data_IF_058468336225
#
_entry.id   IF_058468336225
#
_cell.length_a   1.000
_cell.length_b   1.000
_cell.length_c   1.000
_cell.angle_alpha   90.00
_cell.angle_beta   90.00
_cell.angle_gamma   90.00
#
_symmetry.space_group_name_H-M   'P 1'
#
loop_
_entity.id
_entity.type
_entity.pdbx_description
1 polymer ?
#
# COMPACT_ATOMS: atom_id res chain seq x y z
N UNK A 1 -7.81 -36.24 22.41
CA UNK A 1 -8.22 -35.17 22.42
C UNK A 1 -7.30 -34.39 21.71
N UNK A 2 -7.27 -34.26 20.47
CA UNK A 2 -6.34 -33.34 19.17
C UNK A 2 -6.96 -31.97 19.00
N UNK A 3 -6.62 -30.43 19.38
CA UNK A 3 -7.25 -29.55 19.03
C UNK A 3 -6.66 -29.20 17.78
N UNK A 4 -8.49 -28.73 16.61
CA UNK A 4 -7.86 -28.06 15.10
C UNK A 4 -7.18 -27.42 15.36
N UNK A 5 -6.15 -27.69 14.73
CA UNK A 5 -5.42 -26.53 13.91
C UNK A 5 -6.23 -25.26 13.30
N UNK A 6 -5.72 -23.79 13.37
CA UNK A 6 -6.47 -22.81 12.71
C UNK A 6 -6.67 -23.11 11.38
N UNK A 7 -7.71 -23.78 10.71
CA UNK A 7 -8.13 -23.42 9.49
C UNK A 7 -8.45 -22.07 9.14
N UNK A 8 -7.30 -21.52 8.18
CA UNK A 8 -7.22 -20.39 7.55
C UNK A 8 -8.39 -21.06 6.52
N UNK A 9 -9.36 -20.61 6.28
CA UNK A 9 -10.73 -21.24 6.04
C UNK A 9 -10.50 -20.39 4.28
N UNK A 10 -10.17 -21.03 3.66
CA UNK A 10 -11.04 -20.46 2.31
C UNK A 10 -12.39 -19.71 2.04
N UNK A 11 -11.45 -18.49 1.73
CA UNK A 11 -12.15 -16.76 1.45
C UNK A 11 -11.23 -16.15 1.14
N UNK A 12 -10.03 -16.34 1.05
CA UNK A 12 -8.73 -15.39 0.25
C UNK A 12 -8.81 -16.03 -1.70
N UNK A 13 -9.39 -17.34 -1.97
CA UNK A 13 -9.37 -17.18 -3.13
C UNK A 13 -10.77 -16.86 -4.24
N UNK A 14 -11.58 -15.98 -3.41
CA UNK A 14 -12.89 -15.83 -4.27
C UNK A 14 -13.02 -13.91 -3.79
N UNK A 15 -11.75 -13.47 -3.55
CA UNK A 15 -11.33 -11.90 -4.21
C UNK A 15 -9.75 -11.84 -5.07
N UNK A 16 -10.24 -12.78 -6.06
CA UNK A 16 -9.17 -13.25 -7.15
C UNK A 16 -10.24 -12.14 -8.49
N UNK A 17 -11.06 -11.84 -8.11
CA UNK A 17 -11.87 -10.56 -8.68
C UNK A 17 -12.07 -9.22 -8.71
N UNK A 18 -11.01 -8.96 -8.77
CA UNK A 18 -10.80 -7.23 -8.72
C UNK A 18 -9.78 -7.06 -9.93
N UNK A 19 -10.36 -7.21 -11.29
CA UNK A 19 -9.50 -6.70 -12.27
C UNK A 19 -10.31 -6.16 -12.80
N UNK A 20 -10.20 -4.98 -12.92
CA UNK A 20 -10.45 -3.56 -13.64
C UNK A 20 -10.66 -2.05 -12.99
N UNK A 21 -10.62 -2.14 -11.52
CA UNK A 21 -10.66 -1.48 -10.43
C UNK A 21 -9.00 -0.18 -10.07
N UNK A 22 -9.57 0.84 -9.87
CA UNK A 22 -7.68 1.04 -9.04
C UNK A 22 -8.08 0.62 -7.87
N UNK A 23 -6.81 0.37 -7.05
CA UNK A 23 -6.07 -0.50 -6.13
C UNK A 23 -7.02 0.33 -4.94
N UNK A 24 -7.82 0.04 -4.09
CA UNK A 24 -7.79 0.44 -3.20
C UNK A 24 -7.61 0.96 -1.70
N UNK A 25 -6.42 1.00 -1.92
CA UNK A 25 -5.06 1.69 -1.33
C UNK A 25 -4.86 2.87 -1.79
N UNK A 26 -4.56 2.76 -3.32
CA UNK A 26 -4.06 4.05 -4.10
C UNK A 26 -5.43 4.86 -3.95
N UNK A 27 -6.59 4.46 -4.15
CA UNK A 27 -7.81 5.45 -4.41
C UNK A 27 -8.21 5.95 -2.83
N UNK A 28 -7.82 5.73 -2.00
CA UNK A 28 -7.47 6.38 -0.33
C UNK A 28 -6.35 7.61 -0.58
N UNK A 29 -5.26 7.14 -0.85
CA UNK A 29 -4.12 7.57 -0.79
C UNK A 29 -3.99 9.33 -2.05
N UNK A 30 -4.73 8.68 -2.81
CA UNK A 30 -5.71 9.97 -4.19
C UNK A 30 -6.55 11.18 -3.07
N UNK A 31 -7.02 10.49 -2.06
CA UNK A 31 -7.65 11.69 -1.13
C UNK A 31 -7.28 12.23 -0.53
N UNK A 32 -5.63 12.08 -0.05
CA UNK A 32 -4.89 12.52 0.81
C UNK A 32 -4.11 13.78 -0.30
N UNK A 33 -4.35 13.51 -1.48
CA UNK A 33 -3.33 14.52 -2.65
C UNK A 33 -2.06 13.98 -2.29
N UNK A 34 -1.51 12.69 -1.62
CA UNK A 34 0.36 12.42 -1.77
C UNK A 34 0.43 11.39 -2.63
N UNK A 35 -0.96 10.95 -4.01
CA UNK A 35 -0.61 10.19 -4.67
C UNK A 35 0.68 10.15 -5.67
N UNK A 36 1.45 11.15 -6.03
CA UNK A 36 2.58 11.37 -6.96
C UNK A 36 3.38 10.87 -6.15
N UNK A 37 3.84 11.03 -4.64
CA UNK A 37 4.77 10.22 -4.12
C UNK A 37 4.98 9.31 -3.73
N UNK A 38 3.47 8.61 -3.29
CA UNK A 38 2.92 7.05 -3.57
C UNK A 38 3.83 6.44 -4.77
N UNK A 39 3.36 6.82 -6.32
CA UNK A 39 3.88 6.57 -7.49
C UNK A 39 5.63 5.94 -7.39
N UNK A 40 6.02 7.30 -6.98
CA UNK A 40 7.38 7.38 -7.11
C UNK A 40 8.24 6.45 -6.52
N UNK A 41 7.13 5.84 -5.49
CA UNK A 41 7.51 5.16 -3.93
C UNK A 41 7.52 3.74 -4.96
N UNK A 42 6.50 3.03 -5.35
CA UNK A 42 6.11 2.12 -6.19
C UNK A 42 6.62 2.13 -7.43
N UNK A 43 7.54 3.19 -8.07
CA UNK A 43 8.95 3.24 -9.05
C UNK A 43 9.86 2.17 -8.62
N UNK A 44 10.14 3.06 -7.77
CA UNK A 44 11.53 3.09 -7.11
C UNK A 44 11.62 1.70 -6.34
N UNK A 45 10.42 0.91 -6.21
CA UNK A 45 9.96 -0.90 -5.45
C UNK A 45 10.39 -1.61 -6.58
N UNK A 46 9.90 -1.04 -7.53
CA UNK A 46 9.52 -1.90 -9.08
C UNK A 46 10.98 -2.01 -9.32
N UNK A 47 12.01 -0.94 -9.79
CA UNK A 47 13.48 -0.91 -10.32
C UNK A 47 14.17 -1.47 -9.39
N UNK A 48 14.04 -1.05 -7.92
CA UNK A 48 15.31 -1.77 -7.07
C UNK A 48 15.22 -2.72 -6.08
N UNK A 49 13.90 -3.20 -6.05
CA UNK A 49 12.94 -3.87 -5.04
C UNK A 49 13.59 -3.83 -3.50
N UNK A 50 14.28 -3.09 -3.16
CA UNK A 50 15.28 -3.09 -1.87
C UNK A 50 14.62 -1.55 -1.27
N UNK A 51 13.82 -1.70 -0.29
CA UNK A 51 13.59 -0.15 0.65
C UNK A 51 14.42 0.79 0.83
N UNK A 52 15.65 0.24 1.50
CA UNK A 52 16.84 0.57 1.85
C UNK A 52 17.09 1.63 0.82
N UNK A 53 16.96 1.43 -0.32
CA UNK A 53 17.50 2.47 -1.49
C UNK A 53 16.56 3.02 -2.39
N UNK A 54 15.40 3.16 -1.71
CA UNK A 54 14.12 3.73 -1.69
C UNK A 54 13.95 4.77 -0.46
N UNK A 55 15.04 5.03 0.36
CA UNK A 55 14.58 6.15 1.37
C UNK A 55 14.23 7.58 1.27
N UNK A 56 14.70 7.89 0.08
CA UNK A 56 14.03 9.25 -0.46
C UNK A 56 12.46 9.51 -0.68
N UNK A 57 11.97 8.56 -1.51
CA UNK A 57 10.78 8.42 -1.72
C UNK A 57 9.86 8.21 -0.15
N UNK A 58 10.39 6.93 0.53
CA UNK A 58 9.70 7.10 1.76
C UNK A 58 9.43 8.29 2.66
N UNK A 59 10.44 9.09 2.28
CA UNK A 59 10.46 10.32 3.39
C UNK A 59 9.63 11.35 2.90
N UNK A 60 9.71 11.45 1.54
CA UNK A 60 8.68 12.03 0.73
C UNK A 60 7.20 12.04 1.01
N UNK A 61 7.03 11.07 0.87
CA UNK A 61 5.82 10.25 1.00
C UNK A 61 5.77 10.34 2.46
N UNK A 62 6.09 10.02 3.21
CA UNK A 62 5.74 10.09 4.88
C UNK A 62 5.75 11.43 5.59
N UNK A 63 6.64 12.69 4.74
CA UNK A 63 6.26 14.08 4.63
C UNK A 63 4.87 14.59 3.91
N UNK A 64 4.46 14.04 2.79
CA UNK A 64 3.00 14.23 2.33
C UNK A 64 2.27 14.04 3.32
N UNK A 65 1.98 12.80 3.92
CA UNK A 65 1.03 12.30 4.74
C UNK A 65 1.01 12.98 6.52
N UNK A 66 2.31 13.00 7.12
CA UNK A 66 2.25 13.51 8.06
C UNK A 66 1.65 15.12 7.50
N UNK A 67 2.06 16.25 6.65
CA UNK A 67 1.03 17.80 6.37
C UNK A 67 -0.43 17.23 6.43
N UNK A 68 -0.51 16.11 5.32
CA UNK A 68 -1.89 16.09 5.76
C UNK A 68 -2.78 15.77 7.20
N UNK A 69 -2.41 15.02 7.77
CA UNK A 69 -2.54 15.29 9.13
C UNK A 69 -2.74 16.26 10.19
N UNK A 70 -1.50 17.18 9.88
CA UNK A 70 -1.41 18.52 10.62
C UNK A 70 -3.04 19.47 10.22
N UNK A 71 -3.61 18.86 9.14
CA UNK A 71 -4.64 19.98 7.91
C UNK A 71 -6.16 19.74 8.44
N UNK A 72 -6.19 17.80 9.31
CA UNK A 72 -7.25 17.76 9.16
C UNK A 72 -7.48 17.57 10.85
#
# INVERSE_FOLDING_TARGET
MAKAGHAWSRAAAERGEAEEGEDPLDARIARTGCLEQHRQLQECMAERRDWRHCQAQLRAFGACMARRQQRE
#
